data_IF_569884603284
#
_entry.id   IF_569884603284
#
_cell.length_a   1.000
_cell.length_b   1.000
_cell.length_c   1.000
_cell.angle_alpha   90.00
_cell.angle_beta   90.00
_cell.angle_gamma   90.00
#
_symmetry.space_group_name_H-M   'P 1'
#
loop_
_entity.id
_entity.type
_entity.pdbx_description
1 polymer ?
#
# COMPACT_ATOMS: atom_id res chain seq x y z
N UNK A 1 -58.19 -25.46 -2.31
CA UNK A 1 -57.20 -26.10 -1.09
C UNK A 1 -56.10 -24.78 -1.01
N UNK A 2 -55.93 -23.90 -0.40
CA UNK A 2 -55.29 -23.07 -0.58
C UNK A 2 -54.07 -22.69 0.74
N UNK A 3 -53.08 -23.28 0.28
CA UNK A 3 -52.20 -23.50 1.12
C UNK A 3 -51.51 -22.26 1.44
N UNK A 4 -51.71 -21.54 2.30
CA UNK A 4 -51.49 -19.98 2.24
C UNK A 4 -49.72 -20.01 2.16
N UNK A 5 -49.48 -18.45 1.26
CA UNK A 5 -47.75 -18.60 1.11
C UNK A 5 -47.47 -18.00 2.95
N UNK A 6 -48.10 -17.43 3.92
CA UNK A 6 -47.99 -17.17 5.00
C UNK A 6 -47.07 -18.39 6.10
N UNK A 7 -47.77 -19.66 5.38
CA UNK A 7 -46.75 -21.24 5.98
C UNK A 7 -45.09 -21.32 5.40
N UNK A 8 -45.21 -20.44 4.27
CA UNK A 8 -44.13 -20.63 3.34
C UNK A 8 -42.93 -19.45 3.89
N UNK A 9 -43.82 -18.19 4.28
CA UNK A 9 -42.96 -17.49 5.10
C UNK A 9 -42.21 -17.18 6.68
N UNK A 10 -42.93 -18.30 7.37
CA UNK A 10 -42.77 -18.44 8.84
C UNK A 10 -41.95 -19.57 8.88
N UNK A 11 -41.75 -20.55 7.52
CA UNK A 11 -40.55 -21.81 7.15
C UNK A 11 -39.29 -20.85 7.19
N UNK A 12 -39.71 -19.95 5.59
CA UNK A 12 -38.23 -19.44 5.21
C UNK A 12 -37.48 -18.35 6.66
N UNK A 13 -38.17 -17.92 7.21
CA UNK A 13 -37.19 -16.96 8.25
C UNK A 13 -37.16 -17.52 9.61
N UNK A 14 -37.44 -18.70 9.95
CA UNK A 14 -37.17 -19.84 11.08
C UNK A 14 -35.97 -20.38 10.34
N UNK A 15 -35.38 -20.74 8.82
CA UNK A 15 -34.20 -20.85 8.34
C UNK A 15 -32.98 -19.84 8.43
N UNK A 16 -33.42 -18.58 8.45
CA UNK A 16 -32.39 -17.73 8.15
C UNK A 16 -31.70 -17.47 9.90
N UNK A 17 -32.83 -17.75 10.54
CA UNK A 17 -32.46 -16.57 12.25
C UNK A 17 -31.37 -18.48 12.86
N UNK A 18 -31.29 -19.59 11.93
CA UNK A 18 -30.70 -20.61 12.73
C UNK A 18 -29.11 -20.65 12.50
N UNK A 19 -28.95 -20.19 11.20
CA UNK A 19 -27.83 -20.02 10.25
C UNK A 19 -26.08 -19.03 10.62
N UNK A 20 -26.79 -18.14 11.78
CA UNK A 20 -26.08 -17.14 12.11
C UNK A 20 -25.53 -16.92 13.07
N UNK A 21 -25.48 -17.95 14.40
CA UNK A 21 -24.94 -17.31 15.82
C UNK A 21 -23.51 -17.69 15.86
N UNK A 22 -22.61 -19.01 14.99
CA UNK A 22 -21.14 -18.89 15.73
C UNK A 22 -20.36 -19.01 14.04
N UNK A 23 -20.67 -19.44 13.15
CA UNK A 23 -19.71 -19.16 11.90
C UNK A 23 -19.25 -17.78 11.14
N UNK A 24 -20.56 -16.97 11.51
CA UNK A 24 -19.77 -15.68 10.86
C UNK A 24 -18.88 -14.80 11.82
N UNK A 25 -19.06 -14.91 12.84
CA UNK A 25 -18.18 -14.24 14.45
C UNK A 25 -16.85 -14.55 13.90
N UNK A 26 -16.02 -16.22 13.16
CA UNK A 26 -15.03 -16.11 12.79
C UNK A 26 -14.80 -15.99 11.70
N UNK A 27 -15.71 -16.08 10.77
CA UNK A 27 -15.16 -15.23 9.11
C UNK A 27 -15.24 -13.89 9.58
N UNK A 28 -15.49 -12.85 10.42
CA UNK A 28 -15.31 -12.07 11.01
C UNK A 28 -13.89 -11.31 11.59
N UNK A 29 -13.94 -12.23 12.38
CA UNK A 29 -12.23 -12.64 13.23
C UNK A 29 -11.45 -12.51 12.47
N UNK A 30 -11.49 -13.51 11.56
CA UNK A 30 -10.48 -13.68 10.61
C UNK A 30 -10.46 -12.85 9.56
N UNK A 31 -10.81 -12.15 9.39
CA UNK A 31 -10.81 -10.87 8.35
C UNK A 31 -10.35 -10.07 9.25
N UNK A 32 -10.27 -9.37 10.54
CA UNK A 32 -9.89 -8.59 10.69
C UNK A 32 -8.31 -9.04 11.42
N UNK A 33 -8.23 -10.06 11.43
CA UNK A 33 -6.82 -10.62 12.45
C UNK A 33 -6.02 -10.63 10.86
N UNK A 34 -6.48 -10.75 9.47
CA UNK A 34 -5.99 -10.54 8.01
C UNK A 34 -5.58 -9.24 7.71
N UNK A 35 -6.65 -8.57 7.92
CA UNK A 35 -6.14 -6.97 7.73
C UNK A 35 -5.33 -6.47 8.65
N UNK A 36 -5.29 -7.12 9.85
CA UNK A 36 -4.26 -6.51 10.61
C UNK A 36 -3.08 -6.58 10.73
N UNK A 37 -2.77 -7.81 9.91
CA UNK A 37 -1.45 -8.64 9.60
C UNK A 37 -1.06 -7.58 8.07
N UNK A 38 -2.09 -7.49 7.44
CA UNK A 38 -1.54 -6.88 6.26
C UNK A 38 -1.09 -5.07 6.62
N UNK A 39 -1.92 -4.80 7.61
CA UNK A 39 -1.80 -3.46 7.58
C UNK A 39 -0.76 -3.15 8.57
N UNK A 40 0.13 -4.20 9.83
CA UNK A 40 0.78 -4.42 10.04
C UNK A 40 2.33 -4.51 9.33
N UNK A 41 2.28 -5.34 8.13
CA UNK A 41 2.99 -5.69 7.10
C UNK A 41 3.51 -4.91 6.12
N UNK A 42 2.31 -4.02 6.10
CA UNK A 42 2.46 -2.87 4.85
C UNK A 42 2.97 -1.54 5.17
N UNK A 43 3.12 -1.23 6.99
CA UNK A 43 3.21 -0.17 7.69
C UNK A 43 4.77 -0.23 7.09
N UNK A 44 5.33 1.27 5.86
CA UNK A 44 5.99 1.22 5.82
C UNK A 44 6.59 2.80 7.13
N UNK A 45 8.38 2.12 7.49
CA UNK A 45 7.96 4.00 8.63
C UNK A 45 8.89 4.58 7.78
N UNK A 46 8.70 4.84 6.53
CA UNK A 46 9.71 5.94 5.95
C UNK A 46 8.22 6.61 5.91
N UNK A 47 8.21 8.08 5.31
CA UNK A 47 6.85 8.57 6.11
C UNK A 47 6.81 9.33 3.97
N UNK A 48 5.35 9.00 3.79
CA UNK A 48 5.03 8.77 2.12
C UNK A 48 4.60 10.52 1.96
N UNK A 49 5.28 10.75 0.86
CA UNK A 49 5.45 12.49 0.26
C UNK A 49 3.59 12.32 -0.32
N UNK A 50 3.36 11.66 -0.99
CA UNK A 50 2.19 11.39 -1.93
C UNK A 50 1.25 10.06 -1.55
N UNK A 51 1.36 9.95 0.18
CA UNK A 51 0.28 8.69 1.16
C UNK A 51 -0.96 8.61 0.36
N UNK A 52 -1.30 7.73 0.49
CA UNK A 52 -2.94 7.22 0.01
C UNK A 52 -4.19 7.92 1.06
N UNK A 53 -5.18 8.90 0.66
CA UNK A 53 -6.05 9.20 1.69
C UNK A 53 -6.47 7.90 2.83
N UNK A 54 -6.98 7.50 3.73
CA UNK A 54 -7.68 6.61 4.52
C UNK A 54 -8.71 5.90 3.69
N UNK A 55 -9.08 6.24 3.17
CA UNK A 55 -10.41 5.77 2.15
C UNK A 55 -10.45 5.69 0.90
N UNK A 56 -8.84 5.48 -0.08
CA UNK A 56 -8.55 5.95 -1.31
C UNK A 56 -8.32 4.28 -1.24
N UNK A 57 -8.66 3.74 -2.45
CA UNK A 57 -8.64 2.64 -2.54
C UNK A 57 -7.72 2.22 -4.49
N UNK A 58 -7.24 3.92 -4.95
CA UNK A 58 -6.76 3.52 -5.92
C UNK A 58 -5.41 4.44 -5.74
N UNK A 59 -4.37 4.00 -6.55
CA UNK A 59 -3.15 4.96 -6.62
C UNK A 59 -3.32 6.27 -7.41
N UNK A 60 -4.45 5.83 -8.35
CA UNK A 60 -4.06 7.17 -9.66
C UNK A 60 -4.07 8.30 -9.22
N UNK A 61 -5.06 8.83 -7.80
CA UNK A 61 -4.52 10.12 -7.66
C UNK A 61 -3.34 9.93 -7.14
N UNK A 62 -2.20 9.86 -6.47
CA UNK A 62 -1.27 9.76 -6.03
C UNK A 62 -0.20 10.01 -7.39
N UNK A 63 -0.68 9.00 -8.57
CA UNK A 63 0.42 9.28 -9.37
C UNK A 63 0.32 9.93 -10.14
N UNK A 64 -0.49 10.70 -10.02
CA UNK A 64 -1.34 11.80 -10.73
C UNK A 64 -0.38 13.15 -10.69
N UNK A 65 -0.50 13.25 -9.18
CA UNK A 65 -0.03 14.10 -8.51
C UNK A 65 1.27 14.58 -8.38
N UNK A 66 1.76 12.93 -8.68
CA UNK A 66 3.30 13.08 -9.26
C UNK A 66 3.56 13.85 -10.84
N UNK A 67 3.48 13.31 -11.91
CA UNK A 67 3.27 13.28 -12.79
C UNK A 67 3.34 14.34 -13.26
N UNK A 68 2.13 15.50 -12.33
CA UNK A 68 1.78 17.01 -12.96
C UNK A 68 2.86 17.45 -11.98
N UNK A 69 3.06 17.47 -10.83
CA UNK A 69 3.75 18.27 -9.80
C UNK A 69 4.97 17.34 -9.11
N UNK A 70 6.10 16.80 -9.62
CA UNK A 70 7.14 16.22 -8.98
C UNK A 70 8.08 16.82 -8.18
N UNK A 71 8.30 18.28 -9.11
CA UNK A 71 9.23 19.30 -8.03
C UNK A 71 8.64 19.90 -7.30
N UNK A 72 7.44 20.20 -7.25
CA UNK A 72 7.13 20.84 -6.05
C UNK A 72 7.15 19.99 -4.73
N UNK A 73 6.12 18.75 -5.24
CA UNK A 73 5.94 18.00 -4.33
C UNK A 73 7.02 17.50 -3.25
N UNK A 74 8.06 17.25 -3.91
CA UNK A 74 9.66 16.61 -3.62
C UNK A 74 10.14 18.12 -3.06
N UNK A 75 10.78 18.87 -3.62
CA UNK A 75 11.22 20.10 -3.10
C UNK A 75 10.53 21.11 -1.79
N UNK A 76 8.71 21.04 -1.58
CA UNK A 76 8.38 20.93 -0.96
C UNK A 76 8.26 20.18 0.83
N UNK A 77 8.40 19.05 0.08
CA UNK A 77 8.88 17.81 1.43
C UNK A 77 10.07 18.09 2.14
N UNK A 78 11.11 18.59 1.17
CA UNK A 78 12.71 18.08 1.69
C UNK A 78 12.64 19.47 2.37
N UNK A 79 11.94 20.77 1.79
CA UNK A 79 12.01 22.12 2.73
C UNK A 79 11.12 22.46 3.93
N UNK A 80 10.14 21.14 3.68
CA UNK A 80 9.82 20.93 5.66
C UNK A 80 10.56 19.90 6.39
N UNK A 81 10.99 18.99 5.46
CA UNK A 81 11.62 17.85 6.48
C UNK A 81 12.95 17.72 5.42
N UNK A 82 14.34 18.43 5.98
CA UNK A 82 15.62 18.36 4.88
C UNK A 82 16.21 17.36 5.31
N UNK A 83 15.74 16.71 6.25
CA UNK A 83 17.13 15.28 6.53
C UNK A 83 16.27 14.03 6.77
N UNK A 84 15.11 14.16 5.83
CA UNK A 84 14.23 12.87 6.25
C UNK A 84 14.06 12.24 5.29
N UNK A 85 14.69 10.93 4.96
CA UNK A 85 13.82 10.23 3.26
C UNK A 85 12.03 10.36 3.28
N UNK A 86 12.34 10.22 1.87
CA UNK A 86 10.59 10.20 1.60
C UNK A 86 10.08 9.10 0.94
N UNK A 87 9.35 8.43 1.03
CA UNK A 87 8.83 7.60 0.31
C UNK A 87 7.63 8.08 -0.58
N UNK A 88 8.10 7.76 -2.21
CA UNK A 88 7.08 8.14 -2.93
C UNK A 88 6.09 7.06 -4.10
N UNK A 89 5.25 7.57 -4.35
CA UNK A 89 4.46 6.30 -5.07
C UNK A 89 4.31 6.92 -6.39
N UNK A 90 5.07 6.22 -7.28
CA UNK A 90 5.32 6.48 -8.68
C UNK A 90 4.46 5.02 -9.62
N UNK A 91 4.04 5.31 -10.87
CA UNK A 91 3.42 4.60 -11.85
C UNK A 91 4.31 3.24 -11.26
N UNK A 92 5.74 3.13 -11.55
CA UNK A 92 6.68 2.27 -11.07
C UNK A 92 6.65 1.46 -10.24
N UNK A 93 5.77 2.13 -8.96
CA UNK A 93 5.92 1.41 -7.78
C UNK A 93 6.38 2.60 -6.64
N UNK A 94 6.78 2.25 -5.52
CA UNK A 94 7.05 2.93 -4.29
C UNK A 94 8.51 3.23 -4.57
N UNK A 95 9.07 4.21 -4.58
CA UNK A 95 10.37 4.84 -4.45
C UNK A 95 10.65 5.64 -3.61
N UNK A 96 12.06 5.24 -2.89
CA UNK A 96 12.60 5.83 -1.52
C UNK A 96 13.22 7.60 -2.20
N UNK A 97 13.06 8.64 -1.95
CA UNK A 97 14.14 9.42 -2.20
C UNK A 97 14.73 10.04 -1.33
N UNK A 98 15.60 10.08 -0.79
CA UNK A 98 16.60 10.65 -0.21
C UNK A 98 17.37 12.09 -0.29
N UNK A 99 17.55 12.74 0.90
CA UNK A 99 17.93 14.15 0.97
C UNK A 99 19.18 14.32 0.36
N UNK A 100 19.68 15.56 -0.27
CA UNK A 100 21.14 15.96 -0.65
C UNK A 100 22.34 15.75 0.27
N UNK A 101 21.60 15.64 1.56
CA UNK A 101 22.97 15.33 2.86
C UNK A 101 23.11 13.81 3.25
N UNK A 102 22.33 13.12 2.48
CA UNK A 102 22.38 11.42 2.28
C UNK A 102 23.08 10.52 1.06
N UNK A 103 23.42 12.30 0.23
CA UNK A 103 24.04 11.58 -0.93
C UNK A 103 25.65 10.96 -1.04
N UNK A 104 26.43 11.63 -0.10
CA UNK A 104 27.22 10.85 0.42
C UNK A 104 27.18 9.23 0.98
N UNK A 105 26.89 9.27 1.37
CA UNK A 105 26.49 7.76 2.12
C UNK A 105 26.49 6.79 0.22
N UNK A 106 25.67 7.35 -0.26
CA UNK A 106 25.11 6.70 -1.58
C UNK A 106 26.24 6.14 -2.23
N UNK A 107 26.93 7.47 -2.60
CA UNK A 107 28.21 7.54 -3.20
C UNK A 107 29.39 6.47 -3.04
N UNK A 108 29.02 5.78 -1.79
CA UNK A 108 30.18 4.99 -1.20
C UNK A 108 29.65 3.64 -0.80
N UNK A 109 28.38 3.31 -1.34
CA UNK A 109 27.33 2.21 -1.08
C UNK A 109 28.02 1.32 -2.21
N UNK A 110 28.21 0.22 -2.30
CA UNK A 110 28.97 -0.49 -3.20
C UNK A 110 27.58 -1.22 -3.82
N UNK A 111 26.50 -0.97 -3.58
CA UNK A 111 25.03 -1.39 -3.72
C UNK A 111 24.80 -0.33 -4.98
N UNK A 112 24.88 0.81 -5.05
CA UNK A 112 25.09 1.65 -5.95
C UNK A 112 25.99 2.29 -6.72
N UNK A 113 26.99 1.49 -7.00
CA UNK A 113 28.31 1.60 -7.54
C UNK A 113 27.84 1.16 -9.09
N UNK A 114 27.56 2.93 -9.99
CA UNK A 114 26.99 2.35 -11.31
C UNK A 114 28.63 1.65 -11.91
N UNK A 115 29.61 2.00 -11.71
CA UNK A 115 31.19 1.27 -12.20
C UNK A 115 30.85 -0.09 -12.10
N UNK A 116 30.47 -1.03 -10.97
CA UNK A 116 30.27 -2.52 -10.64
C UNK A 116 29.37 -3.17 -11.06
N UNK A 117 28.35 -2.35 -11.14
CA UNK A 117 27.07 -2.84 -11.86
C UNK A 117 26.97 -3.27 -13.33
N UNK A 118 27.98 -1.71 -14.25
CA UNK A 118 27.97 -2.11 -15.54
C UNK A 118 29.16 -2.90 -16.05
N UNK A 119 30.20 -3.34 -14.87
CA UNK A 119 31.28 -4.36 -14.88
C UNK A 119 30.46 -5.73 -15.05
N UNK A 120 29.38 -5.67 -14.18
CA UNK A 120 28.88 -7.34 -14.18
C UNK A 120 28.16 -7.66 -15.29
N UNK A 121 27.63 -6.50 -15.75
CA UNK A 121 26.70 -6.50 -17.12
C UNK A 121 27.46 -6.84 -17.93
N UNK A 122 28.47 -6.21 -18.41
CA UNK A 122 29.57 -6.24 -19.42
C UNK A 122 30.26 -7.30 -19.44
N UNK A 123 30.20 -8.27 -17.89
CA UNK A 123 31.05 -9.46 -18.34
C UNK A 123 30.04 -10.53 -17.86
N UNK A 124 28.98 -10.43 -17.80
CA UNK A 124 28.01 -11.67 -18.53
C UNK A 124 27.15 -11.29 -20.10
N UNK A 125 28.05 -10.80 -20.83
CA UNK A 125 27.62 -10.37 -22.11
C UNK A 125 28.55 -11.09 -22.94
N UNK A 126 30.14 -10.88 -22.45
CA UNK A 126 31.07 -11.30 -23.35
C UNK A 126 31.36 -12.70 -22.91
#
# INVERSE_FOLDING_TARGET
MNISLDHFQLHSTAWIEQLQPQSTQWIVATLIILIGIYSYASSSKIPQINGKGFFELSNKRAIKLYQFNATNLIGGWFRDHPNTPGMLNTEFGSMVILPGSMAEELRDDERFNLRQQLAKVLHYIA
#
